data_IF_331036003414
#
_entry.id   IF_331036003414
#
_cell.length_a   1.000
_cell.length_b   1.000
_cell.length_c   1.000
_cell.angle_alpha   90.00
_cell.angle_beta   90.00
_cell.angle_gamma   90.00
#
_symmetry.space_group_name_H-M   'P 1'
#
loop_
_entity.id
_entity.type
_entity.pdbx_description
1 polymer ?
#
# COMPACT_ATOMS: atom_id res chain seq x y z
N UNK A 1 -17.06 -33.78 -16.65
CA UNK A 1 -15.38 -34.36 -17.33
C UNK A 1 -15.93 -35.76 -18.50
N UNK A 2 -16.76 -36.42 -18.16
CA UNK A 2 -16.86 -37.85 -18.87
C UNK A 2 -17.74 -37.53 -19.96
N UNK A 3 -18.47 -36.83 -20.38
CA UNK A 3 -18.98 -36.53 -21.68
C UNK A 3 -18.07 -35.71 -22.94
N UNK A 4 -16.75 -35.08 -22.08
CA UNK A 4 -16.51 -33.74 -22.72
C UNK A 4 -15.14 -34.67 -24.07
N UNK A 5 -14.82 -35.89 -23.12
CA UNK A 5 -13.48 -37.04 -23.24
C UNK A 5 -13.96 -38.03 -24.75
N UNK A 6 -15.41 -38.21 -24.81
CA UNK A 6 -16.36 -39.04 -25.98
C UNK A 6 -16.73 -37.92 -27.08
N UNK A 7 -16.61 -36.70 -27.00
CA UNK A 7 -16.73 -35.98 -27.92
C UNK A 7 -15.59 -35.96 -28.57
N UNK A 8 -14.06 -35.53 -28.01
CA UNK A 8 -13.20 -35.24 -28.82
C UNK A 8 -12.52 -36.63 -29.36
N UNK A 9 -12.71 -37.70 -29.01
CA UNK A 9 -12.27 -38.97 -29.63
C UNK A 9 -13.66 -39.17 -30.90
N UNK A 10 -14.81 -38.85 -30.60
CA UNK A 10 -15.42 -38.53 -32.11
C UNK A 10 -14.60 -37.96 -33.30
N UNK A 11 -14.54 -36.48 -33.09
CA UNK A 11 -14.08 -35.70 -33.63
C UNK A 11 -12.78 -35.91 -34.44
N UNK A 12 -11.69 -36.81 -33.59
CA UNK A 12 -10.35 -37.60 -34.28
C UNK A 12 -10.20 -38.71 -35.07
N UNK A 13 -11.57 -39.00 -35.41
CA UNK A 13 -12.32 -40.30 -36.11
C UNK A 13 -12.38 -40.17 -37.40
N UNK A 14 -13.23 -38.83 -37.63
CA UNK A 14 -13.66 -38.44 -39.02
C UNK A 14 -12.89 -37.84 -40.18
N UNK A 15 -11.41 -38.50 -40.29
CA UNK A 15 -10.81 -38.37 -41.34
C UNK A 15 -11.22 -39.86 -41.82
N UNK A 16 -11.39 -40.71 -41.21
CA UNK A 16 -11.32 -42.11 -41.35
C UNK A 16 -12.48 -42.65 -41.91
N UNK A 17 -13.39 -42.59 -41.67
CA UNK A 17 -14.61 -43.18 -42.05
C UNK A 17 -15.92 -41.62 -42.47
N UNK A 18 -15.72 -41.95 -43.81
CA UNK A 18 -16.39 -41.20 -44.93
C UNK A 18 -17.88 -40.57 -44.49
N UNK A 19 -18.18 -39.35 -45.50
CA UNK A 19 -19.15 -38.53 -45.00
C UNK A 19 -20.10 -38.71 -44.55
N UNK A 20 -20.50 -39.81 -44.22
CA UNK A 20 -22.12 -40.08 -43.88
C UNK A 20 -22.35 -39.69 -42.41
N UNK A 21 -21.28 -39.91 -41.28
CA UNK A 21 -20.96 -39.78 -40.05
C UNK A 21 -21.20 -38.35 -39.66
N UNK A 22 -20.54 -36.96 -40.51
CA UNK A 22 -20.49 -35.49 -39.73
C UNK A 22 -21.95 -35.14 -39.82
N UNK A 23 -23.29 -35.61 -39.99
CA UNK A 23 -24.68 -35.59 -40.02
C UNK A 23 -24.82 -35.43 -38.83
N UNK A 24 -24.43 -36.81 -38.50
CA UNK A 24 -24.85 -37.53 -37.03
C UNK A 24 -24.55 -36.77 -35.89
N UNK A 25 -22.43 -36.41 -35.99
CA UNK A 25 -21.89 -35.72 -35.07
C UNK A 25 -22.34 -34.34 -34.57
N UNK A 26 -22.90 -33.90 -36.12
CA UNK A 26 -23.99 -32.57 -35.46
C UNK A 26 -25.15 -31.83 -35.02
N UNK A 27 -25.92 -33.33 -35.47
CA UNK A 27 -27.08 -33.52 -34.45
C UNK A 27 -26.85 -33.93 -33.12
N UNK A 28 -25.85 -34.57 -32.57
CA UNK A 28 -25.28 -34.49 -31.23
C UNK A 28 -25.15 -33.53 -30.32
N UNK A 29 -23.96 -32.52 -31.52
CA UNK A 29 -23.63 -31.35 -30.49
C UNK A 29 -24.94 -30.62 -30.06
N UNK A 30 -25.69 -30.53 -31.37
CA UNK A 30 -26.75 -29.43 -31.26
C UNK A 30 -27.84 -30.00 -29.86
N UNK A 31 -27.93 -31.12 -30.10
CA UNK A 31 -28.88 -31.91 -28.48
C UNK A 31 -28.28 -31.83 -26.96
N UNK A 32 -26.95 -31.88 -27.34
CA UNK A 32 -26.08 -31.23 -26.19
C UNK A 32 -26.04 -29.55 -25.60
N UNK A 33 -25.93 -28.87 -26.60
CA UNK A 33 -26.03 -27.74 -26.23
C UNK A 33 -27.74 -27.43 -26.14
N UNK A 34 -29.17 -28.24 -26.41
CA UNK A 34 -30.31 -27.56 -25.87
C UNK A 34 -30.26 -28.15 -24.99
N UNK A 35 -29.79 -29.01 -24.27
CA UNK A 35 -29.29 -29.60 -22.49
C UNK A 35 -29.01 -28.66 -21.42
N UNK A 36 -28.27 -27.92 -22.37
CA UNK A 36 -27.54 -26.99 -21.10
C UNK A 36 -28.38 -25.66 -20.90
N UNK A 37 -29.20 -24.95 -22.16
CA UNK A 37 -29.76 -24.09 -21.63
C UNK A 37 -30.98 -24.39 -21.08
N UNK A 38 -31.55 -25.63 -20.66
CA UNK A 38 -32.85 -25.62 -19.92
C UNK A 38 -32.38 -25.77 -18.40
N UNK A 39 -31.46 -25.67 -17.60
CA UNK A 39 -31.28 -25.44 -16.20
C UNK A 39 -31.39 -24.10 -15.86
N UNK A 40 -32.50 -23.37 -15.77
CA UNK A 40 -32.88 -22.44 -14.84
C UNK A 40 -32.51 -23.27 -13.36
N UNK A 41 -31.57 -22.91 -13.29
CA UNK A 41 -31.17 -22.60 -11.40
C UNK A 41 -32.00 -21.55 -11.17
N UNK A 42 -33.21 -22.08 -10.18
CA UNK A 42 -33.87 -20.28 -8.99
C UNK A 42 -32.87 -19.65 -9.03
N UNK A 43 -32.95 -18.48 -9.17
CA UNK A 43 -32.49 -17.29 -8.22
C UNK A 43 -32.75 -17.61 -6.72
N UNK A 44 -31.49 -18.40 -6.25
CA UNK A 44 -31.07 -18.29 -4.76
C UNK A 44 -30.86 -16.54 -4.73
N UNK A 45 -31.23 -16.00 -3.96
CA UNK A 45 -31.13 -13.73 -4.58
C UNK A 45 -29.45 -13.95 -4.20
N UNK A 46 -28.94 -13.71 -5.52
CA UNK A 46 -27.63 -13.28 -5.07
C UNK A 46 -27.64 -11.56 -4.72
N UNK A 47 -27.49 -12.28 -3.29
CA UNK A 47 -27.20 -10.69 -2.23
C UNK A 47 -25.97 -10.17 -3.12
N UNK A 48 -26.39 -9.36 -3.75
CA UNK A 48 -24.83 -8.67 -4.30
C UNK A 48 -24.43 -8.22 -3.07
N UNK A 49 -22.86 -8.14 -2.59
CA UNK A 49 -22.57 -7.91 -1.51
C UNK A 49 -22.39 -6.10 -1.17
N UNK A 50 -23.43 -6.03 -0.46
CA UNK A 50 -23.50 -4.79 -0.15
C UNK A 50 -22.29 -3.87 -0.17
N UNK A 51 -22.04 -2.75 -1.29
CA UNK A 51 -20.76 -2.06 -1.49
C UNK A 51 -20.17 -1.75 0.03
N UNK A 52 -19.42 -2.23 0.22
CA UNK A 52 -18.51 -2.31 1.59
C UNK A 52 -18.91 -0.64 2.09
N UNK A 53 -19.44 -0.41 2.99
CA UNK A 53 -19.70 0.90 3.57
C UNK A 53 -17.97 1.33 3.99
N UNK A 54 -17.62 2.16 3.20
CA UNK A 54 -16.18 2.26 3.19
C UNK A 54 -15.86 2.91 4.43
N UNK A 55 -14.44 1.64 5.27
CA UNK A 55 -14.49 2.07 6.65
C UNK A 55 -14.21 3.18 7.07
N UNK A 56 -14.71 4.42 7.94
CA UNK A 56 -14.61 5.54 7.94
C UNK A 56 -13.30 4.78 8.77
N UNK A 57 -12.21 5.90 8.20
CA UNK A 57 -10.92 5.81 9.01
C UNK A 57 -11.03 7.09 10.01
N UNK A 58 -11.33 7.04 11.24
CA UNK A 58 -11.78 8.24 11.97
C UNK A 58 -10.54 8.98 12.55
N UNK A 59 -9.50 8.28 13.12
CA UNK A 59 -8.30 8.39 13.75
C UNK A 59 -7.07 9.05 12.20
N UNK A 60 -6.20 9.94 12.94
CA UNK A 60 -5.19 10.73 11.65
C UNK A 60 -3.97 10.76 12.73
N UNK A 61 -2.87 11.27 11.96
CA UNK A 61 -1.68 11.34 12.45
C UNK A 61 -0.65 11.70 11.16
N UNK A 62 -0.10 12.78 11.08
CA UNK A 62 0.80 13.43 10.27
C UNK A 62 2.05 13.70 11.09
N UNK A 63 3.27 13.78 10.06
CA UNK A 63 4.87 13.78 10.36
C UNK A 63 5.07 14.99 9.35
N UNK A 64 5.64 16.09 9.02
CA UNK A 64 6.31 16.58 8.38
C UNK A 64 7.60 16.55 7.65
N UNK A 65 7.93 15.06 8.58
CA UNK A 65 9.51 14.17 7.90
C UNK A 65 8.45 13.11 7.33
N UNK A 66 9.25 13.22 5.47
CA UNK A 66 8.33 12.67 4.31
C UNK A 66 7.25 13.12 4.24
N UNK A 67 6.75 14.13 4.83
CA UNK A 67 4.80 13.92 4.43
C UNK A 67 3.92 12.71 4.75
N UNK A 68 4.77 12.23 6.14
CA UNK A 68 3.95 11.23 6.17
C UNK A 68 2.17 11.30 6.73
N UNK A 69 1.51 10.65 6.40
CA UNK A 69 0.19 11.07 6.70
C UNK A 69 -0.87 9.52 6.97
N UNK A 70 -1.18 9.28 8.07
CA UNK A 70 -1.80 7.94 8.20
C UNK A 70 -2.80 8.03 8.59
N UNK A 71 -3.81 7.14 8.74
CA UNK A 71 -5.21 6.99 8.93
C UNK A 71 -5.46 5.17 9.17
N UNK A 72 -6.34 5.54 10.76
CA UNK A 72 -7.52 4.06 10.89
C UNK A 72 -8.04 4.13 11.45
N UNK A 73 -8.56 3.26 11.38
CA UNK A 73 -9.69 2.95 12.40
C UNK A 73 -9.69 1.39 12.89
N UNK A 74 -10.92 0.54 14.11
CA UNK A 74 -10.78 -0.50 13.92
C UNK A 74 -12.22 -1.54 13.59
N UNK A 75 -11.92 -2.29 13.16
CA UNK A 75 -13.20 -3.11 12.57
C UNK A 75 -13.04 -4.63 13.55
N UNK A 76 -14.42 -4.82 13.78
CA UNK A 76 -14.85 -5.96 14.73
C UNK A 76 -14.80 -5.29 16.22
N UNK A 77 -14.57 -6.44 16.73
CA UNK A 77 -14.61 -6.41 18.43
C UNK A 77 -13.94 -7.48 19.68
N UNK A 78 -13.37 -7.56 20.47
CA UNK A 78 -12.50 -8.50 21.20
C UNK A 78 -11.31 -9.45 20.62
N UNK A 79 -11.40 -10.83 20.14
CA UNK A 79 -10.18 -11.21 19.98
C UNK A 79 -10.04 -11.21 18.19
N UNK A 80 -11.10 -11.19 17.50
CA UNK A 80 -10.93 -10.75 16.14
C UNK A 80 -11.12 -9.12 15.81
N UNK A 81 -10.66 -8.27 16.70
CA UNK A 81 -10.49 -6.72 15.98
C UNK A 81 -9.15 -6.68 15.25
N UNK A 82 -9.65 -6.03 14.60
CA UNK A 82 -8.69 -5.70 13.30
C UNK A 82 -8.40 -4.20 13.21
N UNK A 83 -7.17 -3.44 12.79
CA UNK A 83 -6.67 -2.25 12.72
C UNK A 83 -7.34 -2.33 11.19
N UNK A 84 -8.27 -1.21 10.70
CA UNK A 84 -7.77 -0.65 9.31
C UNK A 84 -7.25 0.37 8.74
N UNK A 85 -6.01 0.60 8.19
CA UNK A 85 -4.68 1.57 8.39
C UNK A 85 -4.87 1.84 7.09
N UNK A 86 -4.60 2.69 6.97
CA UNK A 86 -4.09 3.59 5.55
C UNK A 86 -3.07 4.65 6.11
N UNK A 87 -1.65 4.43 4.40
CA UNK A 87 -0.56 5.40 4.88
C UNK A 87 -0.43 5.76 3.60
N UNK A 88 0.41 7.25 3.48
CA UNK A 88 0.44 7.89 2.40
C UNK A 88 2.19 8.57 2.91
N UNK A 89 2.56 8.09 1.66
CA UNK A 89 4.17 8.50 1.55
C UNK A 89 4.92 8.66 0.01
N UNK A 90 5.46 9.99 -0.10
CA UNK A 90 5.90 10.39 -1.44
C UNK A 90 6.59 9.34 -1.89
N UNK A 91 6.60 8.42 -2.94
CA UNK A 91 7.48 7.63 -3.71
C UNK A 91 6.94 6.73 -4.33
N UNK A 92 7.53 6.68 -5.21
CA UNK A 92 6.90 5.73 -6.62
C UNK A 92 7.89 3.93 -6.62
N UNK A 93 8.90 4.19 -5.64
CA UNK A 93 9.78 2.69 -5.74
C UNK A 93 9.28 1.85 -4.50
N UNK A 94 9.15 2.27 -3.45
CA UNK A 94 8.37 1.65 -1.97
C UNK A 94 8.35 2.47 -1.02
N UNK A 95 7.29 2.19 -0.02
CA UNK A 95 6.78 3.10 1.52
C UNK A 95 6.72 1.97 2.07
N UNK A 96 7.29 1.91 3.23
CA UNK A 96 7.25 1.39 4.40
C UNK A 96 6.69 1.58 5.85
N UNK A 97 6.20 0.77 6.69
CA UNK A 97 5.70 1.31 7.82
C UNK A 97 6.10 -0.18 9.12
N UNK A 98 6.79 0.48 9.82
CA UNK A 98 7.12 -0.88 10.71
C UNK A 98 5.78 -0.47 12.35
N UNK A 99 5.97 -1.86 13.17
CA UNK A 99 4.75 -1.84 14.49
C UNK A 99 6.02 -2.24 15.13
N UNK A 100 6.08 -1.04 16.38
CA UNK A 100 6.29 -1.47 18.15
C UNK A 100 7.95 -1.56 17.61
N UNK A 101 8.60 -0.42 16.89
CA UNK A 101 10.17 -1.27 16.84
C UNK A 101 10.63 0.61 16.62
N UNK A 102 11.69 1.04 17.14
CA UNK A 102 12.65 2.20 16.93
C UNK A 102 13.71 1.97 16.05
N UNK A 103 13.50 1.51 15.30
CA UNK A 103 14.57 0.69 14.65
C UNK A 103 14.65 -0.20 13.81
N UNK A 104 14.91 -0.22 12.26
CA UNK A 104 14.65 -1.68 11.25
C UNK A 104 15.30 -3.16 11.76
N UNK A 105 15.97 -3.08 12.93
CA UNK A 105 16.03 -3.98 13.74
C UNK A 105 14.82 -5.53 14.31
N UNK A 106 14.84 -6.04 14.09
CA UNK A 106 13.86 -6.85 15.01
C UNK A 106 12.47 -6.18 14.86
N UNK A 107 11.84 -5.75 13.72
CA UNK A 107 11.04 -5.04 13.37
C UNK A 107 9.83 -5.40 12.41
N UNK A 108 8.66 -5.51 13.15
CA UNK A 108 7.23 -6.29 12.27
C UNK A 108 7.17 -4.83 10.77
N UNK A 109 6.71 -5.21 9.36
CA UNK A 109 6.84 -4.39 8.97
C UNK A 109 6.10 -4.48 7.84
N UNK A 110 5.30 -3.31 7.21
CA UNK A 110 4.43 -3.87 6.42
C UNK A 110 5.08 -2.84 5.23
N UNK A 111 5.78 -3.33 3.75
CA UNK A 111 6.29 -2.73 2.58
C UNK A 111 5.39 -2.87 1.78
N UNK A 112 5.55 -1.60 0.94
CA UNK A 112 4.81 -2.10 -0.73
C UNK A 112 4.91 -0.69 -1.03
N UNK A 113 3.96 -0.70 -2.91
CA UNK A 113 4.16 0.96 -3.45
C UNK A 113 2.59 0.56 -3.88
N UNK A 114 2.47 2.10 -4.42
CA UNK A 114 0.85 1.82 -5.10
C UNK A 114 1.12 1.70 -6.49
N UNK A 115 1.98 1.38 -7.10
CA UNK A 115 1.99 1.27 -8.57
C UNK A 115 2.42 2.25 -9.25
N UNK A 116 3.74 2.88 -8.56
CA UNK A 116 4.17 4.24 -9.71
C UNK A 116 5.15 3.77 -10.70
N UNK A 117 6.08 3.61 -10.65
CA UNK A 117 7.32 2.96 -11.71
C UNK A 117 7.66 1.71 -11.40
N UNK A 118 7.50 0.71 -9.74
CA UNK A 118 7.36 -0.34 -10.00
C UNK A 118 5.57 -0.86 -9.56
N UNK A 119 5.56 -2.54 -10.70
CA UNK A 119 4.08 -2.89 -10.13
C UNK A 119 3.58 -2.47 -9.01
N UNK A 120 2.57 -2.20 -8.78
CA UNK A 120 1.60 -2.25 -7.27
C UNK A 120 1.97 -3.68 -6.51
N UNK A 121 2.42 -3.35 -5.53
CA UNK A 121 2.74 -4.68 -4.17
C UNK A 121 2.64 -3.87 -2.83
N UNK A 122 2.28 -5.17 -2.38
CA UNK A 122 2.86 -4.89 -0.41
C UNK A 122 2.95 -6.08 0.11
N UNK A 123 3.48 -6.46 1.12
CA UNK A 123 4.02 -7.86 1.58
C UNK A 123 4.62 -7.50 3.08
N UNK A 124 4.63 -8.28 4.09
CA UNK A 124 4.68 -8.84 5.30
C UNK A 124 6.38 -9.37 5.78
N UNK A 125 6.60 -8.46 6.43
CA UNK A 125 7.52 -8.60 6.61
C UNK A 125 8.73 -8.53 7.86
N UNK A 126 9.51 -9.09 8.62
CA UNK A 126 10.61 -8.84 9.70
C UNK A 126 11.70 -8.89 8.84
N UNK A 127 12.47 -7.88 9.96
CA UNK A 127 13.92 -7.81 9.89
C UNK A 127 14.83 -7.87 11.27
N UNK A 128 15.64 -9.47 11.09
CA UNK A 128 16.10 -9.67 12.35
C UNK A 128 18.10 -9.35 12.43
N UNK A 129 18.24 -8.40 11.50
CA UNK A 129 19.67 -8.40 12.04
C UNK A 129 20.12 -6.66 12.33
N UNK A 130 18.77 -5.83 11.40
CA UNK A 130 19.31 -3.91 11.19
C UNK A 130 20.29 -4.18 10.00
N UNK A 131 19.49 -2.77 9.09
CA UNK A 131 20.12 -2.83 7.66
C UNK A 131 20.62 -3.26 6.95
N UNK A 132 19.58 -4.36 6.81
CA UNK A 132 19.55 -5.13 5.93
C UNK A 132 17.77 -4.87 4.92
N UNK A 133 18.08 -5.71 3.78
CA UNK A 133 16.75 -6.00 3.25
C UNK A 133 15.99 -6.97 3.90
N UNK A 134 14.61 -6.83 4.71
CA UNK A 134 13.66 -7.95 5.22
C UNK A 134 13.54 -8.46 4.78
N UNK A 135 13.17 -10.09 5.54
CA UNK A 135 12.51 -11.47 5.11
C UNK A 135 10.94 -11.00 5.26
N UNK A 136 10.62 -11.64 3.94
CA UNK A 136 8.94 -11.65 4.33
C UNK A 136 8.53 -12.95 5.44
N UNK A 137 7.83 -12.43 6.26
CA UNK A 137 7.24 -13.43 7.53
C UNK A 137 7.24 -15.20 7.40
N UNK A 138 6.33 -15.48 5.91
CA UNK A 138 6.59 -16.74 5.42
C UNK A 138 8.32 -16.89 5.11
N UNK A 139 8.96 -16.75 5.06
CA UNK A 139 10.48 -17.04 4.16
C UNK A 139 10.71 -17.34 5.89
N UNK A 140 10.25 -16.62 6.95
CA UNK A 140 10.76 -16.93 8.39
C UNK A 140 9.94 -17.67 9.00
N UNK A 141 8.69 -18.40 8.32
CA UNK A 141 7.75 -19.42 8.77
C UNK A 141 7.00 -19.04 9.71
N UNK A 142 6.49 -17.79 9.58
CA UNK A 142 5.28 -16.96 9.77
C UNK A 142 4.61 -17.11 9.04
N UNK A 143 3.27 -15.89 9.14
CA UNK A 143 2.08 -16.18 8.01
C UNK A 143 2.04 -14.55 7.74
N UNK A 144 1.70 -14.07 6.18
CA UNK A 144 1.05 -13.21 5.95
C UNK A 144 -0.28 -12.75 6.52
N UNK A 145 -0.26 -11.41 7.13
CA UNK A 145 -1.20 -11.51 8.08
C UNK A 145 -1.86 -10.16 7.35
N UNK A 146 -2.00 -10.09 6.26
CA UNK A 146 -2.32 -8.28 5.82
C UNK A 146 -3.89 -8.78 4.83
N UNK A 147 -5.33 -8.29 5.45
CA UNK A 147 -6.29 -8.80 4.73
C UNK A 147 -6.80 -7.25 4.08
N UNK A 148 -7.91 -7.31 2.97
CA UNK A 148 -8.47 -6.27 2.05
C UNK A 148 -7.70 -5.14 1.86
N UNK A 149 -6.54 -5.65 1.06
CA UNK A 149 -5.30 -5.13 0.55
C UNK A 149 -6.09 -3.97 -0.50
N UNK A 150 -5.79 -2.45 -0.34
CA UNK A 150 -6.01 -1.43 -1.22
C UNK A 150 -4.41 -0.74 -1.91
N UNK A 151 -4.05 -0.71 -2.97
CA UNK A 151 -2.94 0.36 -3.32
C UNK A 151 -3.47 1.26 -4.28
N UNK A 152 -2.89 2.24 -4.32
CA UNK A 152 -3.53 3.31 -5.01
C UNK A 152 -1.80 4.25 -5.26
N UNK A 153 -1.81 4.60 -6.01
CA UNK A 153 -0.49 5.99 -6.82
C UNK A 153 -1.04 6.74 -7.73
N UNK A 154 -1.15 7.84 -6.84
CA UNK A 154 -1.97 9.34 -6.87
C UNK A 154 -1.21 10.61 -6.31
N UNK A 155 -1.37 11.12 -7.06
CA UNK A 155 -0.02 12.48 -7.05
C UNK A 155 1.32 12.67 -6.29
N UNK A 156 1.87 11.22 -7.28
CA UNK A 156 2.96 10.95 -6.78
C UNK A 156 3.18 10.64 -5.42
N UNK A 157 2.58 9.98 -4.89
CA UNK A 157 2.36 9.23 -3.65
C UNK A 157 1.60 8.10 -3.90
N UNK A 158 2.38 6.90 -3.06
CA UNK A 158 2.10 5.48 -2.99
C UNK A 158 0.92 5.80 -1.48
N UNK A 159 -0.33 5.30 -1.97
CA UNK A 159 -1.22 4.76 -0.61
C UNK A 159 -1.48 3.34 -0.67
N UNK A 160 -0.95 3.30 0.72
CA UNK A 160 -0.96 1.68 1.38
C UNK A 160 -2.11 1.42 2.01
N UNK A 161 -3.21 0.80 1.87
CA UNK A 161 -4.47 0.30 2.84
C UNK A 161 -4.60 -1.33 3.19
N UNK A 162 -4.75 -1.66 4.42
CA UNK A 162 -5.09 -2.90 4.95
C UNK A 162 -5.64 -3.07 5.95
N UNK A 163 -5.77 -4.04 6.27
CA UNK A 163 -6.49 -4.49 7.39
C UNK A 163 -5.36 -5.69 8.00
N UNK A 164 -5.33 -5.52 9.38
CA UNK A 164 -4.75 -6.61 10.03
C UNK A 164 -4.86 -6.87 11.83
N UNK A 165 -4.92 -8.19 11.85
CA UNK A 165 -5.36 -8.25 13.81
C UNK A 165 -4.69 -7.59 14.46
N UNK A 166 -5.36 -7.33 15.66
CA UNK A 166 -4.44 -6.46 16.68
C UNK A 166 -3.56 -7.35 17.21
N UNK A 167 -3.65 -8.91 17.52
CA UNK A 167 -2.65 -9.99 18.21
C UNK A 167 -3.37 -11.29 17.20
N UNK A 168 -2.21 -11.32 15.84
CA UNK A 168 -2.25 -12.23 14.74
C UNK A 168 -2.16 -13.59 15.75
N UNK A 169 -0.84 -13.89 16.45
CA UNK A 169 -0.48 -14.81 16.56
C UNK A 169 1.00 -15.34 16.55
N UNK A 170 1.66 -14.37 15.24
CA UNK A 170 2.81 -15.14 14.96
C UNK A 170 3.75 -14.60 15.65
N UNK A 171 4.82 -15.08 15.50
CA UNK A 171 5.90 -15.11 16.62
C UNK A 171 6.51 -13.37 15.97
N UNK A 172 6.60 -13.45 14.49
CA UNK A 172 7.16 -12.17 14.01
C UNK A 172 6.30 -10.84 14.29
N UNK A 173 5.22 -11.44 14.83
CA UNK A 173 4.03 -10.16 14.64
C UNK A 173 4.28 -9.13 15.93
N UNK A 174 4.31 -8.04 16.02
CA UNK A 174 4.20 -7.09 17.08
C UNK A 174 2.72 -7.04 17.30
N UNK A 175 2.30 -7.19 18.66
CA UNK A 175 0.91 -6.75 18.91
C UNK A 175 0.63 -4.94 18.62
N UNK A 176 -0.76 -5.32 18.25
CA UNK A 176 -0.91 -3.45 17.84
C UNK A 176 -1.78 -3.42 19.00
N UNK A 177 -0.97 -2.53 19.90
CA UNK A 177 -1.53 -2.09 21.78
C UNK A 177 -2.69 -0.55 21.03
N UNK A 178 -3.86 -0.67 21.73
CA UNK A 178 -4.55 0.55 21.62
C UNK A 178 -4.04 1.56 22.24
N UNK A 179 -3.53 2.60 22.40
CA UNK A 179 -2.61 3.22 23.17
C UNK A 179 -0.98 3.27 22.44
N UNK A 180 -0.45 4.57 23.11
CA UNK A 180 1.06 4.71 22.78
C UNK A 180 1.78 3.34 22.36
N UNK A 181 2.43 3.61 21.22
CA UNK A 181 3.25 2.94 19.88
C UNK A 181 4.23 3.51 19.58
N UNK A 182 5.24 3.31 19.73
CA UNK A 182 6.47 4.09 18.30
C UNK A 182 6.12 2.74 16.81
N UNK A 183 6.08 3.63 15.99
CA UNK A 183 6.11 3.13 15.18
C UNK A 183 7.64 3.82 14.00
N UNK A 184 7.99 2.97 13.03
CA UNK A 184 8.92 3.37 12.03
C UNK A 184 8.58 3.48 10.68
N UNK A 185 8.70 4.38 9.84
CA UNK A 185 8.04 4.34 8.55
C UNK A 185 9.37 4.90 7.62
N UNK A 186 9.57 4.79 6.77
CA UNK A 186 10.51 5.02 5.53
C UNK A 186 9.78 4.85 3.95
N UNK A 187 10.53 5.54 3.38
CA UNK A 187 10.12 5.32 1.75
C UNK A 187 11.44 5.67 0.86
N UNK A 188 11.63 5.33 -0.24
CA UNK A 188 12.52 5.00 -1.31
C UNK A 188 11.87 5.98 -2.78
N UNK A 189 12.69 7.00 -2.97
CA UNK A 189 12.54 7.62 -4.19
C UNK A 189 13.76 7.49 -5.26
N UNK A 190 13.35 7.89 -6.51
CA UNK A 190 14.83 8.72 -7.17
C UNK A 190 15.02 9.99 -6.87
N UNK A 191 16.54 9.77 -7.19
CA UNK A 191 17.24 8.89 -7.59
C UNK A 191 18.01 8.31 -6.95
N UNK A 192 17.88 7.86 -5.66
CA UNK A 192 18.36 6.97 -4.72
C UNK A 192 18.14 5.52 -5.15
N UNK A 193 17.22 5.08 -5.07
CA UNK A 193 16.54 4.16 -5.15
C UNK A 193 16.14 3.95 -6.92
N UNK A 194 16.71 2.51 -7.13
CA UNK A 194 16.21 2.06 -8.88
C UNK A 194 15.66 0.85 -8.70
N UNK A 195 15.65 0.41 -7.71
CA UNK A 195 14.44 -0.60 -7.61
C UNK A 195 14.06 -1.47 -5.76
N UNK A 196 12.97 -1.65 -5.72
CA UNK A 196 12.60 -2.37 -4.51
C UNK A 196 13.67 -3.50 -3.30
N UNK A 197 14.98 -3.66 -3.87
CA UNK A 197 16.18 -3.96 -3.14
C UNK A 197 17.10 -2.80 -2.86
N UNK A 198 17.01 -1.68 -3.24
CA UNK A 198 18.08 -0.97 -2.92
C UNK A 198 17.75 -0.19 -1.58
N UNK A 199 18.48 0.39 -1.04
CA UNK A 199 18.72 0.62 0.18
C UNK A 199 17.83 2.64 0.25
N UNK A 200 16.97 3.09 0.96
CA UNK A 200 16.79 4.54 0.79
C UNK A 200 17.15 5.28 1.31
N UNK A 201 17.69 6.75 1.07
CA UNK A 201 18.17 7.73 0.92
C UNK A 201 18.39 8.06 2.93
N UNK A 202 19.87 7.67 3.29
CA UNK A 202 19.84 8.94 4.23
C UNK A 202 18.75 10.11 4.72
N UNK A 203 17.99 9.93 5.93
CA UNK A 203 17.06 11.02 6.54
C UNK A 203 15.69 10.24 5.47
N UNK A 204 15.47 9.33 4.53
CA UNK A 204 14.16 8.57 4.15
C UNK A 204 13.78 8.04 4.99
N UNK A 205 13.52 8.47 5.93
CA UNK A 205 12.62 7.40 7.57
C UNK A 205 12.15 8.00 8.96
N UNK A 206 11.51 7.79 9.29
CA UNK A 206 11.51 8.45 10.71
C UNK A 206 10.87 7.67 11.68
N UNK A 207 11.16 7.79 12.93
CA UNK A 207 10.29 6.83 14.32
C UNK A 207 9.27 8.12 14.78
N UNK A 208 8.14 7.89 14.90
CA UNK A 208 7.11 8.38 15.70
C UNK A 208 6.50 7.96 16.80
N UNK A 209 5.73 8.43 18.03
CA UNK A 209 5.48 7.86 19.01
C UNK A 209 3.64 8.27 18.90
N UNK A 210 2.28 6.98 18.47
CA UNK A 210 1.15 7.61 17.99
C UNK A 210 0.62 6.45 19.21
N UNK A 211 -0.60 7.48 19.64
CA UNK A 211 -1.30 7.12 20.48
C UNK A 211 -2.85 6.18 19.35
N UNK A 212 -1.91 5.18 19.46
CA UNK A 212 -3.25 4.20 18.50
C UNK A 212 -4.71 3.81 18.93
N UNK A 213 -5.24 4.90 20.32
CA UNK A 213 -6.48 4.25 20.68
C UNK A 213 -7.01 5.02 19.76
N UNK A 214 -6.45 6.44 19.62
CA UNK A 214 -7.62 6.95 18.92
C UNK A 214 -7.51 8.55 19.45
N UNK A 215 -7.69 8.32 21.10
CA UNK A 215 -8.12 9.11 22.24
C UNK A 215 -7.83 10.53 21.61
N UNK A 216 -6.72 10.94 21.01
CA UNK A 216 -5.96 12.24 20.73
C UNK A 216 -6.28 12.70 19.35
N UNK A 217 -6.57 11.71 18.31
CA UNK A 217 -6.98 12.01 16.74
C UNK A 217 -7.37 13.33 16.52
N UNK A 218 -8.83 13.50 17.24
CA UNK A 218 -9.33 14.97 16.66
C UNK A 218 -8.36 16.68 16.58
N UNK A 219 -7.38 16.07 17.82
CA UNK A 219 -6.30 17.36 18.34
C UNK A 219 -5.36 17.39 17.12
N UNK A 220 -5.04 15.74 17.03
CA UNK A 220 -3.90 15.90 15.79
C UNK A 220 -4.61 16.25 14.23
N UNK A 221 -5.75 15.81 13.95
CA UNK A 221 -6.92 16.92 12.56
C UNK A 221 -6.77 18.10 12.39
N UNK A 222 -7.22 18.73 13.88
CA UNK A 222 -7.14 20.10 13.83
C UNK A 222 -5.86 20.84 13.97
N UNK A 223 -4.46 20.07 14.28
CA UNK A 223 -3.25 21.00 14.36
C UNK A 223 -2.58 20.58 12.63
N UNK A 224 -2.68 19.46 12.07
CA UNK A 224 -2.69 19.27 10.55
C UNK A 224 -3.20 19.49 9.69
N UNK A 225 -4.64 20.21 10.30
CA UNK A 225 -5.35 20.90 9.14
C UNK A 225 -5.18 22.33 9.41
N UNK A 226 -4.46 22.79 10.69
CA UNK A 226 -4.10 23.83 10.85
C UNK A 226 -2.82 24.24 11.39
N UNK A 227 -1.89 24.37 10.49
CA UNK A 227 -0.44 24.86 9.88
C UNK A 227 0.34 24.67 11.05
N UNK A 228 1.66 24.16 10.62
CA UNK A 228 2.98 24.16 11.60
C UNK A 228 3.38 25.37 11.71
N UNK A 229 3.50 25.57 12.98
CA UNK A 229 4.16 27.09 13.41
C UNK A 229 6.01 26.62 12.67
N UNK A 230 5.96 27.82 11.80
CA UNK A 230 7.65 27.68 11.08
C UNK A 230 8.29 28.59 12.76
N UNK A 231 9.29 27.51 12.98
CA UNK A 231 10.16 27.98 14.03
C UNK A 231 10.71 29.09 13.64
N UNK A 232 11.55 30.14 13.85
CA UNK A 232 12.06 31.18 13.17
C UNK A 232 13.33 30.94 13.40
N UNK A 233 14.03 30.30 12.68
CA UNK A 233 15.39 29.82 12.59
C UNK A 233 15.78 30.53 11.41
N UNK A 234 16.95 30.21 11.43
CA UNK A 234 17.13 30.86 9.49
C UNK A 234 17.32 29.49 8.95
N UNK A 235 16.95 29.70 7.98
CA UNK A 235 16.36 28.65 6.99
C UNK A 235 18.28 28.19 6.08
N UNK A 236 18.90 26.70 6.48
CA UNK A 236 19.70 26.47 6.20
C UNK A 236 19.13 25.31 4.74
N UNK A 237 19.04 26.53 3.57
CA UNK A 237 19.04 26.49 2.21
C UNK A 237 20.35 25.55 1.54
N UNK A 238 21.00 24.81 2.17
CA UNK A 238 22.44 23.90 1.30
C UNK A 238 21.77 22.43 1.61
N UNK A 239 22.31 21.77 0.21
CA UNK A 239 22.23 21.03 -0.32
C UNK A 239 22.53 19.61 0.80
N UNK A 240 21.56 18.71 0.66
CA UNK A 240 21.46 17.85 1.90
C UNK A 240 21.40 18.35 3.59
N UNK A 241 20.53 19.50 3.64
CA UNK A 241 19.92 20.23 4.57
C UNK A 241 18.14 19.17 4.54
N UNK A 242 17.81 19.24 5.57
CA UNK A 242 16.62 19.35 6.32
C UNK A 242 15.60 20.17 6.18
N UNK A 243 16.06 21.34 5.75
CA UNK A 243 15.15 22.34 5.40
C UNK A 243 14.79 22.56 3.44
N UNK A 244 15.54 21.65 2.79
CA UNK A 244 15.33 21.74 1.43
C UNK A 244 14.01 20.59 1.06
N UNK A 245 13.30 20.95 0.73
CA UNK A 245 12.37 20.41 0.08
C UNK A 245 12.29 19.37 -0.74
N UNK A 246 11.95 17.68 -0.31
CA UNK A 246 11.99 16.93 -1.40
C UNK A 246 11.52 16.80 -3.01
N UNK A 247 11.86 15.76 -3.99
CA UNK A 247 11.47 16.29 -5.22
C UNK A 247 9.63 16.21 -5.40
N UNK A 248 9.70 15.39 -4.74
CA UNK A 248 7.77 15.02 -4.07
C UNK A 248 7.09 16.70 -3.93
N UNK A 249 7.71 17.24 -2.59
CA UNK A 249 7.05 18.69 -2.13
C UNK A 249 7.44 19.69 -3.14
N UNK A 250 8.68 19.51 -3.93
CA UNK A 250 8.60 20.89 -4.96
C UNK A 250 7.58 20.46 -5.70
N UNK A 251 7.59 19.07 -6.62
CA UNK A 251 6.49 18.68 -7.44
C UNK A 251 4.61 19.00 -7.16
N UNK A 252 4.57 18.86 -5.83
CA UNK A 252 2.83 19.11 -4.98
C UNK A 252 2.84 20.85 -5.14
N UNK A 253 4.06 21.49 -4.94
CA UNK A 253 3.93 22.76 -4.74
C UNK A 253 4.06 23.90 -6.18
N UNK A 254 3.79 22.46 -7.29
CA UNK A 254 3.87 23.10 -8.55
C UNK A 254 5.33 23.86 -9.19
N UNK A 255 6.34 23.46 -8.94
CA UNK A 255 7.99 24.06 -9.07
C UNK A 255 8.45 23.36 -9.84
N UNK A 256 8.02 22.08 -9.64
CA UNK A 256 9.24 20.85 -11.05
C UNK A 256 8.04 20.38 -11.47
N UNK A 257 7.72 19.94 -12.63
CA UNK A 257 6.37 19.07 -13.42
C UNK A 257 7.25 17.38 -13.18
N UNK A 258 8.29 16.83 -13.10
CA UNK A 258 8.88 15.75 -13.36
C UNK A 258 9.72 15.14 -12.36
N UNK A 259 10.08 14.34 -11.62
CA UNK A 259 10.89 14.01 -10.97
C UNK A 259 12.85 13.98 -11.97
N UNK A 260 12.21 14.19 -13.36
CA UNK A 260 13.86 14.28 -14.15
C UNK A 260 13.91 15.78 -14.16
N UNK A 261 12.89 16.48 -13.86
CA UNK A 261 13.32 18.03 -13.36
C UNK A 261 13.66 18.53 -11.57
N UNK A 262 13.67 17.37 -11.43
CA UNK A 262 14.13 17.81 -9.50
C UNK A 262 15.21 17.34 -9.87
N UNK A 263 16.32 18.61 -9.95
CA UNK A 263 17.66 18.85 -9.49
C UNK A 263 18.09 19.43 -8.23
N UNK A 264 19.04 19.10 -7.50
CA UNK A 264 19.79 19.50 -6.06
C UNK A 264 19.37 21.67 -6.43
N UNK A 265 19.50 21.82 -7.14
CA UNK A 265 19.92 23.51 -7.59
C UNK A 265 17.98 23.87 -7.20
N UNK A 266 17.38 22.64 -8.09
CA UNK A 266 15.74 23.47 -7.94
C UNK A 266 15.13 23.67 -6.42
N UNK A 267 16.07 22.42 -5.49
CA UNK A 267 15.55 22.74 -3.91
C UNK A 267 16.14 23.65 -3.70
N UNK A 268 17.71 23.76 -3.94
CA UNK A 268 17.84 24.69 -3.20
C UNK A 268 17.62 26.01 -3.48
N UNK A 269 17.27 26.16 -4.92
CA UNK A 269 16.50 27.97 -5.41
C UNK A 269 15.61 28.08 -4.65
N UNK A 270 14.11 27.06 -4.08
CA UNK A 270 13.24 27.23 -4.16
C UNK A 270 13.14 27.44 -2.66
N UNK A 271 13.71 26.65 -1.59
CA UNK A 271 14.20 27.15 -0.29
C UNK A 271 14.70 28.46 -0.22
N UNK A 272 15.74 29.27 -0.96
CA UNK A 272 16.26 30.51 -0.94
C UNK A 272 15.03 31.46 -1.35
N UNK A 273 14.51 31.19 -2.32
CA UNK A 273 13.20 32.02 -1.99
C UNK A 273 11.91 31.89 -1.60
N UNK A 274 11.59 31.09 -0.89
CA UNK A 274 10.69 30.52 -0.38
C UNK A 274 10.85 30.41 1.38
N UNK A 275 11.61 29.98 2.21
CA UNK A 275 12.29 29.65 2.96
C UNK A 275 12.33 27.75 3.69
N UNK A 276 12.39 27.36 4.35
CA UNK A 276 12.37 26.29 4.84
C UNK A 276 10.98 25.51 4.01
N UNK A 277 11.23 24.06 3.50
CA UNK A 277 9.65 23.30 2.58
C UNK A 277 8.78 23.43 3.91
N UNK A 278 9.35 23.27 4.91
CA UNK A 278 8.09 23.40 6.18
C UNK A 278 7.67 24.44 6.84
N UNK A 279 8.11 25.77 6.42
CA UNK A 279 7.87 26.89 7.17
C UNK A 279 6.56 27.99 5.86
N UNK A 280 6.47 27.51 5.23
CA UNK A 280 5.22 28.00 3.98
C UNK A 280 4.20 28.42 4.89
N UNK A 281 3.84 29.67 5.32
CA UNK A 281 2.86 30.86 5.64
C UNK A 281 2.08 30.90 4.42
N UNK A 282 0.48 30.35 4.33
CA UNK A 282 -0.22 30.58 4.07
C UNK A 282 -0.66 32.29 3.87
N UNK A 283 -0.48 33.02 2.58
CA UNK A 283 -0.68 34.03 2.29
C UNK A 283 -2.66 34.17 1.85
#
# INVERSE_FOLDING_TARGET
MKLLNIVVAAALLAPVYGCKWAGLARKLVMEVEEKEQGKVVSESAVRTPNPLKESELPYYHYDSIGDFEMRWGFVNEGKEERVDLEFTLYSDIFVGIGFGCTSSKMCDMVVGNGGGRNSAFVEDYFEVDGDREPHTDEELGGTNDLEDVVLKYENYASVLRFKRKLDTGDKWDAIIKKGWMDLVYAWCEEPFCVDTHSAHAPGSWNIISVDMSGANSEIAKEIALGRGKGGSGDADCKAGSEDLCSCSQLMKRGVIDSFDDCTQEAAVEYCEQHGTCGSVATY
#
